data_IF_339448677600
#
_entry.id   IF_339448677600
#
_cell.length_a   1.000
_cell.length_b   1.000
_cell.length_c   1.000
_cell.angle_alpha   90.00
_cell.angle_beta   90.00
_cell.angle_gamma   90.00
#
_symmetry.space_group_name_H-M   'P 1'
#
loop_
_entity.id
_entity.type
_entity.pdbx_description
1 polymer ?
#
# COMPACT_ATOMS: atom_id res chain seq x y z
N UNK A 1 -12.55 19.93 -27.49
CA UNK A 1 -12.78 19.21 -26.41
C UNK A 1 -12.34 18.70 -25.47
N UNK A 2 -12.64 17.57 -26.27
CA UNK A 2 -11.90 16.09 -25.88
C UNK A 2 -10.50 16.08 -25.31
N UNK A 3 -9.36 16.65 -26.36
CA UNK A 3 -8.15 17.17 -26.43
C UNK A 3 -7.69 17.79 -25.52
N UNK A 4 -8.31 18.78 -25.35
CA UNK A 4 -7.81 20.25 -24.07
C UNK A 4 -8.57 19.25 -22.64
N UNK A 5 -9.39 18.55 -22.58
CA UNK A 5 -9.45 18.27 -21.17
C UNK A 5 -8.72 16.81 -21.12
N UNK A 6 -7.99 15.92 -21.89
CA UNK A 6 -7.20 15.20 -21.94
C UNK A 6 -5.94 15.90 -21.42
N UNK A 7 -5.87 17.08 -21.77
CA UNK A 7 -4.40 17.79 -21.43
C UNK A 7 -4.55 18.31 -20.27
N UNK A 8 -6.03 19.15 -19.90
CA UNK A 8 -5.74 19.95 -18.84
C UNK A 8 -5.71 18.31 -17.17
N UNK A 9 -6.31 17.03 -17.70
CA UNK A 9 -6.33 15.82 -16.54
C UNK A 9 -4.76 15.61 -16.65
N UNK A 10 -3.95 15.53 -17.93
CA UNK A 10 -2.65 15.14 -17.71
C UNK A 10 -1.48 15.88 -16.92
N UNK A 11 -1.88 17.44 -17.08
CA UNK A 11 -1.54 18.30 -16.02
C UNK A 11 -1.47 18.66 -15.03
N UNK A 12 -2.61 18.35 -14.80
CA UNK A 12 -3.09 18.10 -13.49
C UNK A 12 -2.31 17.41 -12.33
N UNK A 13 -2.40 15.80 -13.29
CA UNK A 13 -1.86 14.72 -12.57
C UNK A 13 -0.41 14.72 -12.49
N UNK A 14 0.70 15.33 -13.80
CA UNK A 14 1.66 15.84 -13.38
C UNK A 14 2.41 16.80 -12.43
N UNK A 15 1.25 17.71 -11.62
CA UNK A 15 1.28 18.61 -10.58
C UNK A 15 1.11 17.90 -9.26
N UNK A 16 0.09 17.20 -9.22
CA UNK A 16 -0.02 15.72 -8.03
C UNK A 16 1.38 14.95 -7.96
N UNK A 17 1.52 14.38 -8.92
CA UNK A 17 2.48 13.35 -9.41
C UNK A 17 4.02 14.12 -8.77
N UNK A 18 4.66 15.05 -8.69
CA UNK A 18 5.54 16.05 -8.18
C UNK A 18 5.26 16.42 -6.63
N UNK A 19 4.44 16.64 -6.80
CA UNK A 19 3.79 16.79 -4.54
C UNK A 19 3.95 15.74 -3.96
N UNK A 20 3.27 14.15 -4.57
CA UNK A 20 3.66 13.44 -3.30
C UNK A 20 5.31 12.89 -3.87
N UNK A 21 6.14 13.17 -4.45
CA UNK A 21 7.01 12.10 -4.67
C UNK A 21 8.18 13.25 -4.26
N UNK A 22 8.04 14.80 -3.69
CA UNK A 22 8.74 15.53 -3.10
C UNK A 22 9.52 15.34 -1.89
N UNK A 23 11.02 15.44 -1.74
CA UNK A 23 11.65 14.70 -0.28
C UNK A 23 11.27 15.89 0.94
N UNK A 24 10.25 15.53 1.55
CA UNK A 24 9.88 16.15 2.67
C UNK A 24 10.48 16.18 3.97
N UNK A 25 11.16 17.25 4.27
CA UNK A 25 11.83 17.44 6.27
C UNK A 25 13.09 18.64 5.87
N UNK A 26 13.16 18.86 7.15
CA UNK A 26 14.57 19.86 7.04
C UNK A 26 15.94 19.41 6.23
N UNK A 27 16.21 18.07 6.22
CA UNK A 27 17.73 17.15 5.34
C UNK A 27 16.51 15.94 4.68
N UNK A 28 16.81 15.77 3.57
CA UNK A 28 16.08 14.86 3.14
C UNK A 28 17.37 13.62 2.94
N UNK A 29 17.52 13.36 4.48
CA UNK A 29 18.97 12.21 4.52
C UNK A 29 17.78 10.99 5.26
N UNK A 30 18.42 9.74 5.08
CA UNK A 30 18.15 8.87 5.70
C UNK A 30 19.08 8.20 6.50
N UNK A 31 19.23 7.82 7.48
CA UNK A 31 20.20 7.16 8.58
C UNK A 31 19.95 5.85 9.20
N UNK A 32 20.73 4.72 9.14
CA UNK A 32 20.51 3.57 9.95
C UNK A 32 21.10 3.78 11.73
N UNK A 33 19.95 4.27 12.73
CA UNK A 33 20.15 4.52 13.40
C UNK A 33 20.72 6.28 14.16
N UNK A 34 20.75 6.57 14.65
CA UNK A 34 21.40 7.83 15.34
C UNK A 34 22.78 8.23 14.39
N UNK A 35 23.59 7.13 14.74
CA UNK A 35 24.99 7.46 14.51
C UNK A 35 25.32 6.76 12.58
N UNK A 36 24.38 5.80 12.28
CA UNK A 36 24.50 5.61 10.83
C UNK A 36 25.42 6.68 9.59
N UNK A 37 25.55 6.28 8.65
CA UNK A 37 25.67 6.98 7.77
C UNK A 37 24.58 7.58 7.46
N UNK A 38 24.48 8.58 6.47
CA UNK A 38 23.42 9.36 6.07
C UNK A 38 23.10 9.31 4.71
N UNK A 39 22.77 8.98 4.39
CA UNK A 39 21.89 9.14 2.69
C UNK A 39 21.22 9.19 2.13
N UNK A 40 21.07 10.60 0.86
CA UNK A 40 20.16 11.12 0.18
C UNK A 40 18.93 10.20 0.09
N UNK A 41 18.16 11.09 0.57
CA UNK A 41 16.50 10.66 0.17
C UNK A 41 16.16 11.07 -1.75
N UNK A 42 17.07 12.07 -2.57
CA UNK A 42 16.66 12.22 -3.71
C UNK A 42 16.93 10.91 -4.51
N UNK A 43 17.11 10.26 -4.15
CA UNK A 43 17.14 8.91 -5.78
C UNK A 43 15.69 8.77 -5.97
N UNK A 44 14.64 8.45 -4.58
CA UNK A 44 13.77 8.07 -5.01
C UNK A 44 12.80 9.30 -5.94
N UNK A 45 13.76 10.15 -6.31
CA UNK A 45 12.82 10.52 -7.43
C UNK A 45 13.31 10.62 -8.73
N UNK A 46 14.06 9.75 -8.46
CA UNK A 46 14.59 8.86 -10.15
C UNK A 46 13.64 8.28 -10.03
N UNK A 47 13.73 6.80 -9.19
CA UNK A 47 12.90 5.94 -9.19
C UNK A 47 11.20 6.17 -9.23
N UNK A 48 10.94 7.14 -9.03
CA UNK A 48 9.76 7.92 -9.50
C UNK A 48 9.33 8.55 -10.82
N UNK A 49 10.60 9.06 -11.32
CA UNK A 49 10.30 9.51 -13.11
C UNK A 49 10.31 8.43 -13.58
N UNK A 50 11.37 7.19 -13.85
CA UNK A 50 11.56 6.13 -13.93
C UNK A 50 10.62 5.15 -14.31
N UNK A 51 9.49 5.13 -12.89
CA UNK A 51 8.54 4.53 -13.01
C UNK A 51 6.83 5.24 -14.08
N UNK A 52 7.42 6.02 -13.90
CA UNK A 52 6.08 7.28 -14.46
C UNK A 52 6.49 7.21 -15.89
N UNK A 53 7.74 7.02 -16.37
CA UNK A 53 8.17 6.88 -17.89
C UNK A 53 7.84 5.60 -18.55
N UNK A 54 7.83 4.32 -17.52
CA UNK A 54 7.56 3.15 -17.49
C UNK A 54 5.99 2.98 -18.09
N UNK A 55 5.37 3.34 -17.02
CA UNK A 55 3.72 3.69 -17.19
C UNK A 55 3.43 4.35 -18.27
N UNK A 56 3.84 5.27 -18.57
CA UNK A 56 3.66 6.69 -19.90
C UNK A 56 2.47 7.58 -19.35
N UNK A 57 2.45 7.69 -17.96
CA UNK A 57 1.01 8.58 -17.89
C UNK A 57 1.10 8.85 -15.93
N UNK A 58 0.79 10.28 -15.89
CA UNK A 58 1.12 10.74 -14.50
C UNK A 58 0.47 9.50 -13.73
N UNK A 59 1.26 8.35 -12.54
CA UNK A 59 0.76 7.62 -11.47
C UNK A 59 -0.34 7.81 -11.04
N UNK A 60 -0.64 8.54 -10.21
CA UNK A 60 -1.41 9.11 -9.36
C UNK A 60 -2.82 9.17 -10.37
N UNK A 61 -2.60 9.61 -11.70
CA UNK A 61 -3.41 10.15 -12.55
C UNK A 61 -4.45 8.90 -12.89
N UNK A 62 -3.19 8.10 -13.33
CA UNK A 62 -3.51 6.70 -14.05
C UNK A 62 -3.95 5.57 -13.16
N UNK A 63 -3.91 5.84 -11.37
CA UNK A 63 -4.88 5.18 -10.60
C UNK A 63 -5.79 5.45 -10.62
N UNK A 64 -6.14 6.93 -10.49
CA UNK A 64 -7.87 6.87 -10.10
C UNK A 64 -8.76 6.84 -11.64
N UNK A 65 -8.28 7.01 -12.72
CA UNK A 65 -8.92 6.63 -13.35
C UNK A 65 -9.05 5.02 -13.85
N UNK A 66 -8.25 4.11 -13.35
CA UNK A 66 -8.27 2.67 -13.76
C UNK A 66 -9.52 2.51 -12.26
N UNK A 67 -9.24 3.05 -10.99
CA UNK A 67 -10.28 3.27 -10.12
C UNK A 67 -11.47 3.63 -10.65
N UNK A 68 -11.10 4.44 -10.90
CA UNK A 68 -13.40 5.22 -11.64
C UNK A 68 -13.68 4.17 -12.59
N UNK A 69 -12.94 3.55 -13.09
CA UNK A 69 -13.49 2.98 -14.62
C UNK A 69 -13.77 1.15 -13.93
N UNK A 70 -13.27 0.87 -12.82
CA UNK A 70 -13.32 -0.85 -12.19
C UNK A 70 -14.18 -0.87 -10.79
N UNK A 71 -14.23 0.88 -9.96
CA UNK A 71 -14.85 0.45 -8.99
C UNK A 71 -15.74 1.52 -8.80
N UNK A 72 -17.15 0.84 -8.55
CA UNK A 72 -18.69 1.86 -8.64
C UNK A 72 -19.35 1.42 -7.30
N UNK A 73 -20.75 2.21 -7.87
CA UNK A 73 -21.47 2.44 -6.52
C UNK A 73 -21.62 0.85 -5.27
N UNK A 74 -21.40 1.15 -4.55
CA UNK A 74 -21.52 -0.45 -3.79
C UNK A 74 -20.51 -1.35 -3.48
N UNK A 75 -19.62 -1.22 -4.49
CA UNK A 75 -18.35 -2.33 -5.07
C UNK A 75 -17.35 -2.10 -3.92
N UNK A 76 -16.83 -3.26 -3.35
CA UNK A 76 -16.05 -3.34 -2.59
C UNK A 76 -14.27 -2.60 -2.81
N UNK A 77 -13.78 -2.04 -2.11
CA UNK A 77 -12.26 -2.05 -2.20
C UNK A 77 -11.65 -2.10 -0.93
N UNK A 78 -10.41 -3.07 -1.21
CA UNK A 78 -9.70 -3.33 -0.28
C UNK A 78 -8.56 -2.20 0.09
N UNK A 79 -7.99 -1.56 1.13
CA UNK A 79 -6.97 -1.11 1.64
C UNK A 79 -6.11 -1.48 2.36
N UNK A 80 -4.76 -1.95 2.19
CA UNK A 80 -4.47 -3.19 2.81
C UNK A 80 -2.51 -2.09 3.43
N UNK A 81 -2.87 -2.05 4.80
CA UNK A 81 -1.77 -0.92 5.75
C UNK A 81 -1.52 -1.44 6.81
N UNK A 82 0.37 -0.81 7.27
CA UNK A 82 0.21 -0.93 8.76
C UNK A 82 -0.70 -0.09 9.38
N UNK A 83 -0.26 -0.38 10.88
CA UNK A 83 -0.89 0.77 12.12
C UNK A 83 0.00 0.64 12.65
N UNK A 84 1.19 0.13 12.97
CA UNK A 84 2.80 0.83 13.75
C UNK A 84 3.15 1.73 13.78
N UNK A 85 3.38 2.19 12.51
CA UNK A 85 4.18 3.91 12.47
C UNK A 85 2.51 4.83 11.96
N UNK A 86 3.66 5.69 11.57
CA UNK A 86 2.55 7.15 11.11
C UNK A 86 2.01 7.41 9.48
N UNK A 87 3.21 6.36 8.94
CA UNK A 87 3.25 6.47 7.81
C UNK A 87 2.58 4.85 7.21
N UNK A 88 1.09 5.16 6.44
CA UNK A 88 0.30 3.57 6.29
C UNK A 88 -1.30 4.69 6.95
N UNK A 89 -1.57 4.90 7.75
CA UNK A 89 -2.61 4.81 8.52
C UNK A 89 -3.84 6.07 7.57
N UNK A 90 -2.97 7.49 7.66
CA UNK A 90 -3.79 8.92 7.51
C UNK A 90 -4.11 8.36 5.54
N UNK A 91 -2.75 7.66 5.21
CA UNK A 91 -3.24 7.88 3.75
C UNK A 91 -4.35 6.73 3.10
N UNK A 92 -4.27 5.62 4.35
CA UNK A 92 -5.59 4.47 4.47
C UNK A 92 -6.51 5.38 4.54
N UNK A 93 -6.32 6.33 5.20
CA UNK A 93 -8.23 6.81 5.46
C UNK A 93 -8.70 7.75 5.20
N UNK A 94 -7.62 8.58 4.07
CA UNK A 94 -7.71 9.76 3.20
C UNK A 94 -8.21 8.65 1.84
N UNK A 95 -7.48 7.38 1.44
CA UNK A 95 -8.02 6.58 0.22
C UNK A 95 -9.60 6.39 0.60
N UNK A 96 -10.00 5.37 1.78
CA UNK A 96 -11.22 5.55 2.11
C UNK A 96 -12.24 6.40 1.95
N UNK A 97 -11.84 7.53 2.29
CA UNK A 97 -12.78 8.82 2.31
C UNK A 97 -12.47 9.31 0.49
N UNK A 98 -11.76 9.08 -0.12
CA UNK A 98 -11.97 9.17 -1.37
C UNK A 98 -12.93 8.17 -2.34
N UNK A 99 -12.28 7.30 -1.90
CA UNK A 99 -13.42 6.07 -2.60
C UNK A 99 -15.07 6.19 -1.95
N UNK A 100 -15.31 6.63 -0.60
CA UNK A 100 -16.73 6.84 -0.50
C UNK A 100 -17.41 8.04 -1.25
N UNK A 101 -16.40 9.28 -1.26
CA UNK A 101 -17.23 10.68 -1.69
C UNK A 101 -16.71 10.63 -3.16
N UNK A 102 -16.14 10.10 -3.77
CA UNK A 102 -15.99 9.97 -5.27
C UNK A 102 -16.62 9.18 -5.95
N UNK A 103 -16.14 7.42 -5.45
CA UNK A 103 -16.81 6.76 -6.31
C UNK A 103 -18.23 5.87 -5.63
N UNK A 104 -18.55 6.68 -3.95
CA UNK A 104 -19.69 5.95 -3.53
C UNK A 104 -19.44 3.93 -3.23
N UNK A 105 -18.08 4.22 -3.05
CA UNK A 105 -17.76 2.31 -3.39
C UNK A 105 -17.70 2.28 -1.32
N UNK A 106 -17.90 0.70 -1.28
CA UNK A 106 -17.12 0.54 0.42
C UNK A 106 -15.83 -0.07 0.58
N UNK A 107 -15.32 0.96 1.22
CA UNK A 107 -13.77 0.96 1.38
C UNK A 107 -13.52 -0.21 2.87
N UNK A 108 -12.67 -1.31 2.37
CA UNK A 108 -12.67 -2.22 3.63
C UNK A 108 -10.92 -1.97 4.20
N UNK A 109 -10.68 -1.04 4.95
CA UNK A 109 -9.08 -1.02 5.62
C UNK A 109 -8.46 -2.83 6.49
N UNK A 110 -7.66 -3.10 6.01
CA UNK A 110 -7.17 -4.18 6.38
C UNK A 110 -5.93 -4.02 6.93
N UNK A 111 -5.82 -4.45 8.22
CA UNK A 111 -4.59 -3.82 8.81
C UNK A 111 -4.13 -4.95 10.09
N UNK A 112 -2.26 -4.62 9.85
CA UNK A 112 -2.15 -4.82 11.16
C UNK A 112 -2.14 -4.74 12.19
N UNK A 113 -2.53 -4.64 13.45
CA UNK A 113 -2.44 -4.52 14.71
C UNK A 113 -2.49 -4.85 15.80
N UNK A 114 -1.85 -5.40 16.80
CA UNK A 114 -2.21 -5.48 18.11
C UNK A 114 -3.91 -5.03 18.93
N UNK A 115 -4.60 -5.72 19.10
CA UNK A 115 -5.62 -5.53 19.56
C UNK A 115 -5.59 -4.65 21.22
N UNK A 116 -6.55 -3.94 21.76
CA UNK A 116 -6.05 -3.22 22.94
C UNK A 116 -5.13 -2.30 22.99
N UNK A 117 -4.18 -2.22 21.82
CA UNK A 117 -2.80 -1.29 22.07
C UNK A 117 -3.21 -0.04 21.39
N UNK A 118 -2.37 0.89 21.36
CA UNK A 118 -2.52 2.20 20.42
C UNK A 118 -2.18 2.64 19.40
N UNK A 119 -1.40 1.04 18.54
CA UNK A 119 -1.83 0.27 17.40
C UNK A 119 -3.21 0.57 16.72
N UNK A 120 -3.56 -0.54 17.48
CA UNK A 120 -5.28 -0.41 16.56
C UNK A 120 -6.36 0.87 17.04
N UNK A 121 -5.90 1.36 17.86
CA UNK A 121 -6.39 3.00 18.33
C UNK A 121 -5.86 4.16 17.16
N UNK A 122 -4.68 3.97 16.81
CA UNK A 122 -4.24 4.71 15.94
C UNK A 122 -4.79 5.08 14.57
N UNK A 123 -5.43 4.20 13.92
CA UNK A 123 -6.30 3.70 12.52
C UNK A 123 -7.37 4.23 12.87
N UNK A 124 -7.99 3.73 13.85
CA UNK A 124 -9.59 4.12 14.40
C UNK A 124 -9.93 5.40 14.28
N UNK A 125 -8.73 6.29 15.24
CA UNK A 125 -8.57 8.16 15.43
C UNK A 125 -8.47 8.36 14.42
N UNK A 126 -7.53 8.51 13.20
CA UNK A 126 -6.92 8.26 12.09
C UNK A 126 -8.25 8.62 10.59
N UNK A 127 -8.89 7.71 11.10
CA UNK A 127 -10.22 7.31 10.28
C UNK A 127 -11.34 8.58 10.56
N UNK A 128 -11.44 8.68 12.09
CA UNK A 128 -12.23 9.70 12.52
C UNK A 128 -11.75 11.11 12.64
N UNK A 129 -10.69 11.23 12.29
CA UNK A 129 -9.96 12.57 12.22
C UNK A 129 -9.99 12.93 10.70
N UNK A 130 -10.50 11.71 9.79
CA UNK A 130 -10.79 11.80 8.25
C UNK A 130 -12.08 12.20 7.70
N UNK A 131 -13.26 12.49 8.86
CA UNK A 131 -14.52 12.53 9.14
C UNK A 131 -15.12 10.90 8.57
N UNK A 132 -15.09 9.95 9.11
CA UNK A 132 -14.92 8.47 8.29
C UNK A 132 -15.60 7.75 9.95
N UNK A 133 -16.31 7.16 9.90
CA UNK A 133 -16.97 6.23 11.04
C UNK A 133 -16.46 5.01 10.73
N UNK A 134 -15.45 4.70 11.65
CA UNK A 134 -14.60 3.50 11.43
C UNK A 134 -15.71 1.96 12.49
N UNK A 135 -15.86 1.19 11.75
CA UNK A 135 -16.76 -0.36 12.20
C UNK A 135 -15.85 -1.14 12.49
N UNK A 136 -15.98 -2.08 12.79
CA UNK A 136 -15.54 -3.60 13.19
C UNK A 136 -16.18 -4.89 12.95
N UNK A 137 -17.46 -4.72 12.68
CA UNK A 137 -18.21 -5.90 12.13
C UNK A 137 -18.83 -5.47 10.73
N UNK A 138 -19.18 -6.20 9.63
CA UNK A 138 -19.42 -6.28 8.88
C UNK A 138 -20.61 -5.80 8.34
N UNK A 139 -21.64 -5.89 9.37
CA UNK A 139 -23.21 -5.74 9.53
C UNK A 139 -23.28 -4.40 9.63
N UNK A 140 -22.53 -3.93 10.91
CA UNK A 140 -22.28 -2.09 10.80
C UNK A 140 -22.31 -1.31 9.48
N UNK A 141 -21.40 -1.44 8.69
CA UNK A 141 -21.88 -0.95 7.07
C UNK A 141 -23.10 -0.69 6.70
N UNK A 142 -24.12 -1.16 7.33
CA UNK A 142 -25.60 -1.27 6.58
C UNK A 142 -26.76 -1.24 7.81
N UNK A 143 -26.23 -1.06 8.77
CA UNK A 143 -27.64 -0.78 10.01
C UNK A 143 -28.16 0.56 9.83
N UNK A 144 -29.12 0.12 10.94
CA UNK A 144 -30.34 1.32 11.06
C UNK A 144 -30.31 2.90 10.47
N UNK A 145 -29.10 3.36 10.79
CA UNK A 145 -28.59 4.92 10.82
C UNK A 145 -27.84 4.60 9.45
N UNK A 146 -28.03 4.20 8.32
CA UNK A 146 -26.80 4.50 6.99
C UNK A 146 -26.00 5.73 6.75
N UNK A 147 -25.20 5.67 7.52
CA UNK A 147 -24.01 6.70 7.13
C UNK A 147 -23.15 6.46 5.40
N UNK A 148 -23.26 7.18 4.71
CA UNK A 148 -22.14 7.17 3.74
C UNK A 148 -20.82 6.88 3.68
N UNK A 149 -20.48 7.34 4.97
CA UNK A 149 -19.19 7.78 6.04
C UNK A 149 -18.73 6.23 6.61
N UNK A 150 -19.62 5.31 6.53
CA UNK A 150 -18.81 4.04 7.32
C UNK A 150 -17.50 3.03 6.65
N UNK A 151 -16.42 2.99 7.36
CA UNK A 151 -15.31 2.21 6.98
C UNK A 151 -15.32 0.82 7.56
N UNK A 152 -14.90 -0.03 7.11
CA UNK A 152 -14.89 -1.28 7.78
C UNK A 152 -13.47 -1.57 8.38
N UNK A 153 -13.01 -1.50 9.45
CA UNK A 153 -11.60 -2.09 9.80
C UNK A 153 -11.72 -3.56 10.21
N UNK A 154 -10.87 -4.35 9.81
CA UNK A 154 -10.61 -5.45 9.80
C UNK A 154 -8.52 -6.33 10.12
N UNK A 155 -8.24 -6.61 11.57
CA UNK A 155 -7.31 -7.12 11.68
C UNK A 155 -6.92 -8.02 10.59
N UNK A 156 -5.17 -7.67 10.25
CA UNK A 156 -4.76 -8.94 9.61
C UNK A 156 -2.98 -9.38 10.54
N UNK A 157 -3.67 -10.88 11.36
CA UNK A 157 -2.45 -10.90 11.86
C UNK A 157 -1.52 -11.67 11.35
N UNK A 158 -0.68 -12.07 11.88
CA UNK A 158 1.03 -12.60 11.76
C UNK A 158 0.34 -14.37 11.10
N UNK A 159 0.80 -14.89 10.42
CA UNK A 159 0.36 -16.20 9.99
C UNK A 159 1.60 -16.62 8.95
N UNK A 160 1.57 -17.83 8.83
CA UNK A 160 2.47 -18.54 7.87
C UNK A 160 2.14 -18.26 6.80
N UNK A 161 3.10 -18.84 5.77
CA UNK A 161 2.89 -18.56 4.28
C UNK A 161 1.25 -19.33 3.38
N UNK A 162 1.26 -20.65 4.04
CA UNK A 162 -0.12 -21.17 3.78
C UNK A 162 -1.30 -20.61 4.63
N UNK A 163 -1.09 -20.36 6.07
CA UNK A 163 -2.25 -19.45 6.76
C UNK A 163 -2.46 -17.83 5.72
N UNK A 164 -1.39 -17.34 5.23
CA UNK A 164 -1.71 -16.10 4.89
C UNK A 164 -2.25 -16.21 3.54
N UNK A 165 -2.30 -17.48 3.00
CA UNK A 165 -2.64 -17.64 1.30
C UNK A 165 -4.52 -17.90 1.35
N UNK A 166 -4.82 -19.00 2.47
CA UNK A 166 -5.71 -19.49 2.80
C UNK A 166 -7.17 -17.92 3.38
N UNK A 167 -6.74 -17.32 4.34
CA UNK A 167 -6.77 -15.94 4.64
C UNK A 167 -7.29 -15.06 4.02
N UNK A 168 -6.54 -15.05 2.65
CA UNK A 168 -6.73 -14.39 1.67
C UNK A 168 -7.64 -14.81 0.52
N UNK A 169 -7.72 -15.83 0.57
CA UNK A 169 -9.14 -16.58 -0.24
C UNK A 169 -10.12 -15.97 0.11
N UNK A 170 -10.09 -16.13 1.49
CA UNK A 170 -11.60 -16.05 2.60
C UNK A 170 -11.59 -14.67 2.56
N UNK A 171 -10.83 -13.62 2.72
CA UNK A 171 -11.02 -11.97 2.13
C UNK A 171 -11.62 -12.03 0.86
N UNK A 172 -10.72 -12.25 -0.27
CA UNK A 172 -11.38 -12.55 -1.18
C UNK A 172 -12.54 -12.70 -1.72
N UNK A 173 -12.98 -13.88 -1.32
CA UNK A 173 -14.18 -14.31 -1.71
C UNK A 173 -15.37 -13.83 -0.84
N UNK A 174 -15.28 -13.46 0.65
CA UNK A 174 -15.94 -12.75 1.17
C UNK A 174 -16.55 -11.33 0.88
N UNK A 175 -15.20 -10.74 0.33
CA UNK A 175 -15.54 -8.94 -0.09
C UNK A 175 -15.69 -8.67 -1.85
N UNK A 176 -15.19 -10.23 -2.32
CA UNK A 176 -15.18 -9.97 -3.72
C UNK A 176 -14.71 -8.24 -4.39
N UNK A 177 -13.66 -7.74 -4.01
CA UNK A 177 -13.32 -6.51 -4.33
C UNK A 177 -12.94 -6.33 -5.80
N UNK A 178 -13.24 -4.96 -5.78
CA UNK A 178 -12.95 -4.57 -7.25
C UNK A 178 -11.41 -4.18 -7.01
N UNK A 179 -11.06 -3.91 -6.37
CA UNK A 179 -9.25 -2.91 -5.98
C UNK A 179 -9.15 -3.29 -5.04
N UNK A 180 -7.59 -3.75 -4.60
CA UNK A 180 -6.60 -4.09 -3.76
C UNK A 180 -5.77 -2.63 -3.72
N UNK A 181 -5.79 -1.80 -2.63
CA UNK A 181 -4.66 -0.92 -2.56
C UNK A 181 -3.72 -1.08 -1.36
N UNK A 182 -2.86 -1.15 -1.46
CA UNK A 182 -1.59 -1.29 -0.53
C UNK A 182 -0.80 0.34 -0.45
N UNK A 183 -0.65 0.83 1.07
CA UNK A 183 -0.66 1.81 1.48
C UNK A 183 0.67 1.20 2.38
N UNK A 184 1.46 1.69 2.58
CA UNK A 184 2.87 1.22 3.35
C UNK A 184 2.39 -0.37 4.03
N UNK A 185 2.36 -1.06 3.25
CA UNK A 185 1.91 -2.75 3.17
C UNK A 185 3.53 -3.16 3.36
N UNK A 186 4.33 -3.11 3.84
CA UNK A 186 5.64 -4.08 4.02
C UNK A 186 5.56 -5.55 4.10
N UNK A 187 5.84 -6.26 3.15
CA UNK A 187 6.44 -7.58 2.60
C UNK A 187 7.29 -8.37 2.85
N UNK A 188 7.35 -9.73 2.51
CA UNK A 188 8.85 -10.33 1.96
C UNK A 188 8.99 -10.43 1.16
N UNK A 189 10.36 -10.09 0.50
CA UNK A 189 11.12 -10.71 -0.63
C UNK A 189 11.00 -11.97 -1.58
N UNK A 190 11.31 -12.04 -2.44
CA UNK A 190 11.78 -13.82 -3.04
C UNK A 190 12.65 -14.27 -2.16
N UNK A 191 12.93 -14.46 -1.06
CA UNK A 191 13.67 -15.30 -0.19
C UNK A 191 12.71 -15.08 1.10
N UNK A 192 11.43 -14.86 1.13
CA UNK A 192 10.87 -15.23 2.41
C UNK A 192 10.63 -13.80 3.63
N UNK A 193 12.15 -13.28 3.52
CA UNK A 193 12.42 -12.00 4.24
C UNK A 193 11.32 -10.78 4.36
N UNK A 194 11.04 -10.54 5.60
CA UNK A 194 10.78 -9.25 5.31
C UNK A 194 11.76 -8.23 5.81
N UNK A 195 11.82 -6.87 5.35
CA UNK A 195 12.95 -6.15 5.86
C UNK A 195 11.96 -5.06 6.10
N UNK A 196 13.26 -4.29 7.14
CA UNK A 196 12.82 -2.79 7.36
C UNK A 196 13.76 -1.93 6.26
N UNK A 197 13.25 -0.75 5.71
CA UNK A 197 14.26 0.35 4.46
C UNK A 197 15.65 0.47 4.30
N UNK A 198 16.34 -0.42 5.51
CA UNK A 198 17.50 -0.41 5.63
C UNK A 198 18.34 -1.68 5.63
N UNK A 199 17.57 -3.16 5.40
CA UNK A 199 18.27 -3.79 4.88
C UNK A 199 18.01 -4.76 6.32
N UNK A 200 17.69 -4.12 7.07
CA UNK A 200 17.56 -5.30 8.64
C UNK A 200 16.17 -6.28 8.38
N UNK A 201 16.47 -7.64 8.60
CA UNK A 201 15.77 -7.99 8.50
C UNK A 201 14.67 -8.59 9.95
N UNK A 202 13.97 -9.07 9.30
CA UNK A 202 12.54 -8.91 10.55
C UNK A 202 12.03 -10.70 10.94
N UNK A 203 12.73 -11.35 10.25
CA UNK A 203 12.24 -12.94 10.61
C UNK A 203 13.31 -14.10 9.64
N UNK A 204 12.97 -14.92 9.70
CA UNK A 204 14.31 -15.91 9.43
C UNK A 204 14.07 -16.53 7.29
N UNK A 205 13.01 -16.00 6.88
CA UNK A 205 13.03 -16.23 5.76
C UNK A 205 11.57 -17.78 5.78
N UNK A 206 11.57 -18.63 6.82
CA UNK A 206 11.40 -20.01 7.28
C UNK A 206 9.25 -19.50 6.53
N UNK A 207 8.80 -20.53 6.04
CA UNK A 207 7.56 -20.02 5.03
C UNK A 207 6.40 -20.09 6.46
N UNK A 208 6.83 -21.41 7.76
CA UNK A 208 6.13 -21.70 8.80
C UNK A 208 5.94 -20.39 10.06
N UNK A 209 7.28 -19.84 9.94
CA UNK A 209 7.35 -18.67 10.45
C UNK A 209 6.32 -17.89 10.64
N UNK A 210 5.30 -17.49 11.90
CA UNK A 210 4.26 -16.26 11.81
C UNK A 210 4.33 -15.08 12.01
N UNK A 211 4.12 -14.56 10.16
CA UNK A 211 4.95 -13.19 10.39
C UNK A 211 3.49 -12.09 9.24
N UNK A 212 3.42 -11.19 9.91
CA UNK A 212 2.26 -10.22 8.91
C UNK A 212 3.03 -10.69 7.16
N UNK A 213 2.64 -11.11 6.09
CA UNK A 213 2.67 -11.33 5.19
C UNK A 213 1.37 -10.58 4.13
N UNK A 214 1.31 -10.03 2.91
CA UNK A 214 0.80 -9.46 1.97
C UNK A 214 0.90 -9.68 0.51
N UNK A 215 1.75 -10.59 0.15
CA UNK A 215 2.40 -11.56 -0.74
C UNK A 215 1.27 -12.33 -1.03
N UNK A 216 0.88 -13.10 -0.86
CA UNK A 216 -0.44 -13.87 -1.17
C UNK A 216 -1.59 -13.37 -1.62
N UNK A 217 -1.98 -12.56 -0.53
CA UNK A 217 -3.20 -10.87 -0.89
C UNK A 217 -3.04 -10.76 -2.35
N UNK A 218 -2.25 -10.54 -2.76
CA UNK A 218 -1.72 -9.05 -3.75
C UNK A 218 -1.63 -10.27 -4.99
N UNK A 219 -0.47 -11.21 -5.04
CA UNK A 219 -0.67 -12.19 -5.87
C UNK A 219 -2.09 -12.93 -6.17
N UNK A 220 -2.92 -13.26 -5.39
CA UNK A 220 -4.03 -13.71 -5.76
C UNK A 220 -5.06 -13.22 -6.49
N UNK A 221 -5.14 -11.42 -5.74
CA UNK A 221 -6.15 -10.86 -6.15
C UNK A 221 -5.46 -10.01 -7.73
N UNK A 222 -4.21 -10.48 -8.06
CA UNK A 222 -3.92 -10.22 -9.80
C UNK A 222 -4.26 -11.38 -10.03
N UNK A 223 -4.67 -12.60 -9.69
CA UNK A 223 -4.63 -14.14 -10.41
C UNK A 223 -6.14 -14.00 -10.57
N UNK A 224 -6.57 -13.43 -10.01
CA UNK A 224 -8.03 -12.82 -10.41
C UNK A 224 -9.00 -11.55 -11.30
N UNK A 225 -8.24 -10.80 -11.87
CA UNK A 225 -7.86 -9.90 -12.00
C UNK A 225 -8.60 -8.64 -11.79
N UNK A 226 -8.28 -8.63 -9.99
CA UNK A 226 -8.53 -7.65 -9.33
C UNK A 226 -7.54 -6.09 -9.78
N UNK A 227 -8.01 -5.45 -9.52
CA UNK A 227 -7.34 -3.85 -9.58
C UNK A 227 -6.08 -4.04 -8.60
N UNK A 228 -4.87 -4.14 -8.61
CA UNK A 228 -3.84 -4.19 -7.46
C UNK A 228 -2.70 -2.68 -7.83
N UNK A 229 -3.36 -1.97 -6.94
CA UNK A 229 -1.98 -0.17 -7.07
C UNK A 229 -1.68 -0.60 -5.61
N UNK A 230 -0.11 -0.15 -5.76
CA UNK A 230 0.77 0.35 -4.56
C UNK A 230 1.39 1.16 -4.28
N UNK A 231 1.42 1.85 -3.40
CA UNK A 231 2.13 3.11 -2.57
C UNK A 231 2.71 2.87 -1.69
N UNK A 232 4.04 3.36 -1.45
CA UNK A 232 4.74 3.14 -0.84
C UNK A 232 6.30 3.58 -1.09
N UNK A 233 7.36 4.51 -0.27
CA UNK A 233 8.37 5.34 -0.19
C UNK A 233 9.79 4.16 -0.21
N UNK A 234 9.71 3.30 0.08
CA UNK A 234 11.26 1.81 0.27
C UNK A 234 11.23 1.00 -0.64
N UNK A 235 10.37 0.42 -1.26
CA UNK A 235 10.59 -0.46 -1.77
C UNK A 235 10.14 -1.86 -1.56
N UNK A 236 9.98 -2.21 -0.15
CA UNK A 236 9.61 -3.27 0.91
C UNK A 236 8.70 -3.54 1.36
N UNK A 237 7.24 -2.71 0.49
CA UNK A 237 6.23 -2.70 0.42
C UNK A 237 5.28 -3.44 -0.64
N UNK A 238 4.40 -4.31 -0.10
CA UNK A 238 3.58 -5.51 -1.44
C UNK A 238 3.00 -4.82 -2.72
N UNK A 239 3.58 -5.27 -4.05
CA UNK A 239 3.38 -4.55 -5.42
C UNK A 239 4.61 -4.02 -5.56
N UNK A 240 5.67 -3.81 -5.19
CA UNK A 240 6.58 -3.28 -5.80
C UNK A 240 7.72 -4.25 -6.30
N UNK A 241 7.25 -5.43 -6.55
CA UNK A 241 8.04 -6.19 -7.62
C UNK A 241 8.06 -5.96 -8.72
N UNK A 242 6.82 -4.90 -9.42
CA UNK A 242 6.70 -4.42 -11.17
C UNK A 242 8.16 -3.36 -11.52
N UNK A 243 8.35 -2.81 -10.21
CA UNK A 243 9.66 -1.92 -10.68
C UNK A 243 10.83 -2.47 -9.52
N UNK A 244 10.69 -3.96 -9.87
CA UNK A 244 12.15 -4.59 -9.31
C UNK A 244 13.82 -3.59 -9.73
N UNK A 245 13.87 -3.93 -10.90
CA UNK A 245 14.73 -3.19 -11.54
C UNK A 245 14.99 -1.84 -11.67
N UNK A 246 13.88 -1.02 -11.46
CA UNK A 246 14.55 0.51 -11.10
C UNK A 246 14.91 0.24 -9.86
N UNK A 247 14.32 0.32 -9.02
CA UNK A 247 14.50 -0.01 -7.29
C UNK A 247 16.05 -0.41 -7.11
N UNK A 248 16.41 -1.80 -7.58
CA UNK A 248 17.70 -2.20 -7.66
C UNK A 248 19.28 -1.20 -8.06
N UNK A 249 18.29 -0.34 -9.34
CA UNK A 249 19.25 0.75 -9.93
C UNK A 249 20.10 1.95 -8.95
N UNK A 250 18.93 1.80 -8.61
CA UNK A 250 18.87 3.30 -7.75
C UNK A 250 19.12 3.67 -6.15
N UNK A 251 18.60 1.98 -5.42
CA UNK A 251 18.87 1.77 -3.80
C UNK A 251 19.73 0.90 -3.36
N UNK A 252 20.56 0.62 -2.61
CA UNK A 252 21.75 -0.36 -2.72
C UNK A 252 20.75 -1.41 -1.80
N UNK A 253 19.65 -0.89 -1.20
CA UNK A 253 18.64 -2.00 0.02
C UNK A 253 18.12 -2.80 -1.08
N UNK A 254 17.60 -2.00 -2.08
CA UNK A 254 16.79 -3.09 -2.81
C UNK A 254 17.45 -3.65 -4.02
N UNK A 255 19.16 -3.69 -3.81
CA UNK A 255 19.68 -4.33 -4.73
C UNK A 255 20.58 -5.48 -3.66
N UNK A 256 21.03 -5.24 -2.64
CA UNK A 256 21.44 -6.22 -1.47
C UNK A 256 21.18 -5.53 -0.17
N UNK A 257 20.45 -6.65 0.39
CA UNK A 257 19.80 -6.26 2.24
C UNK A 257 21.08 -6.09 3.15
N UNK A 258 21.82 -6.72 2.79
CA UNK A 258 23.47 -6.78 3.59
C UNK A 258 23.42 -7.81 4.93
N UNK A 259 21.64 -8.44 4.58
CA UNK A 259 21.63 -9.62 5.40
C UNK A 259 21.99 -10.97 4.97
N UNK A 260 22.21 -12.17 5.19
CA UNK A 260 22.79 -13.26 4.81
C UNK A 260 21.63 -13.52 3.51
N UNK A 261 20.61 -13.06 3.68
CA UNK A 261 19.65 -13.49 2.43
C UNK A 261 19.91 -13.21 0.90
N UNK A 262 20.80 -12.07 1.12
CA UNK A 262 21.41 -11.41 -0.21
C UNK A 262 20.36 -10.52 -1.41
N UNK A 263 18.93 -11.10 -0.84
CA UNK A 263 18.20 -10.83 -1.77
C UNK A 263 17.36 -9.68 -2.43
N UNK A 264 18.17 -8.55 -1.30
CA UNK A 264 17.36 -7.24 -1.52
C UNK A 264 15.80 -7.10 -0.76
N UNK A 265 15.80 -5.59 -0.49
CA UNK A 265 13.93 -4.82 0.68
C UNK A 265 12.96 -5.64 -0.60
N UNK A 266 13.40 -5.55 -1.85
CA UNK A 266 12.27 -5.59 -2.68
C UNK A 266 11.19 -6.69 -2.49
N UNK A 267 10.00 -6.68 -2.06
CA UNK A 267 8.69 -7.00 -1.81
C UNK A 267 8.58 -7.78 -3.06
N UNK A 268 8.07 -9.38 -2.83
CA UNK A 268 8.17 -10.31 -4.15
C UNK A 268 6.81 -10.21 -5.05
N UNK A 269 5.97 -9.34 -4.31
CA UNK A 269 4.78 -9.56 -4.94
C UNK A 269 4.49 -8.22 -6.10
N UNK A 270 3.46 -8.20 -7.38
CA UNK A 270 3.70 -7.73 -8.35
C UNK A 270 2.04 -6.59 -7.85
N UNK A 271 1.83 -5.38 -8.39
CA UNK A 271 0.66 -4.73 -8.42
C UNK A 271 0.34 -4.11 -9.97
N UNK A 272 -0.53 -4.10 -10.37
CA UNK A 272 -1.19 -3.70 -11.79
C UNK A 272 -0.38 -1.99 -12.01
N UNK A 273 -0.46 -0.92 -10.90
CA UNK A 273 0.13 0.06 -10.84
C UNK A 273 0.98 0.05 -9.87
N UNK A 274 2.11 0.92 -9.56
CA UNK A 274 2.92 1.63 -8.76
C UNK A 274 3.42 2.51 -8.16
N UNK A 275 3.28 3.34 -7.56
CA UNK A 275 3.23 4.87 -7.02
C UNK A 275 4.22 4.88 -5.86
#
# INVERSE_FOLDING_TARGET
MKELSEELAVGFGDVVDRIVCTPAGTAPIIRKGRGGPAKSRYPWMRVYDETRRRFGRPLTLMAAEELKERVGEGEYALILTNSYEMDGPPGAAAMARALILGLRAIPVIVANYQEGTKFERCLHQTCIGAGLIPVTEREQLFEDIWSPYTVLIRNWPARSVSGALEASKELLDEFRPKAVITVEAVSCNKKGVRHGALGGPRNTGDPEEEIVRWNQLMDLANERGILTIATGDNGNEAGFATIEDILRRHHEFCADCGCPCGGGIVSASRANIVI
#
